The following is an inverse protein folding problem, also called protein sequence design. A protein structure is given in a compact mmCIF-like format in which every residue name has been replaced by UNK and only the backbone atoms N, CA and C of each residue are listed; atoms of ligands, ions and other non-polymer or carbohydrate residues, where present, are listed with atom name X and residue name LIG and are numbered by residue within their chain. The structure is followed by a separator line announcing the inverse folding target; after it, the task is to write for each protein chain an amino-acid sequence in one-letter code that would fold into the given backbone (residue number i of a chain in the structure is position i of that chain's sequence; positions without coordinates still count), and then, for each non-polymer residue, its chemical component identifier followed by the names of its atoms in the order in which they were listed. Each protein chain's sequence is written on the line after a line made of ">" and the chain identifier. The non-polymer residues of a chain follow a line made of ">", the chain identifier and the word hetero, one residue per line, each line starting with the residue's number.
data_IF_486732134542
#
_entry.id   IF_486732134542
#
_cell.length_a   1.000
_cell.length_b   1.000
_cell.length_c   1.000
_cell.angle_alpha   90.00
_cell.angle_beta   90.00
_cell.angle_gamma   90.00
#
_symmetry.space_group_name_H-M   'P 1'
#
loop_
_entity.id
_entity.type
_entity.pdbx_description
1 polymer ?
#
# COMPACT_ATOMS: atom_id res chain seq x y z
N UNK A 1 25.65 -13.92 -0.24
CA UNK A 1 24.32 -13.84 -1.10
C UNK A 1 23.02 -13.55 -0.56
N UNK A 2 22.37 -12.64 -0.49
CA UNK A 2 21.06 -12.20 0.15
C UNK A 2 20.10 -12.82 -0.47
N UNK A 3 19.69 -13.49 0.41
CA UNK A 3 18.13 -14.35 -0.38
C UNK A 3 17.47 -13.98 -0.66
N UNK A 4 17.03 -13.94 -2.05
CA UNK A 4 16.06 -13.12 -2.77
C UNK A 4 14.90 -13.92 -2.97
N UNK A 5 14.35 -14.42 -1.83
CA UNK A 5 13.08 -15.12 -2.47
C UNK A 5 12.35 -13.57 -2.05
N UNK A 6 10.86 -14.39 -3.08
CA UNK A 6 9.63 -13.71 -3.40
C UNK A 6 9.02 -13.45 -2.48
N UNK A 7 9.07 -14.16 -1.00
CA UNK A 7 8.53 -13.49 0.00
C UNK A 7 9.06 -12.20 0.92
N UNK A 8 10.43 -12.20 0.55
CA UNK A 8 11.26 -11.22 1.17
C UNK A 8 11.07 -10.12 0.61
N UNK A 9 10.47 -9.96 -0.39
CA UNK A 9 10.19 -8.39 -1.77
C UNK A 9 8.69 -8.48 -1.36
N UNK A 10 7.90 -9.28 -1.61
CA UNK A 10 6.68 -8.96 -1.09
C UNK A 10 6.33 -8.29 0.01
N UNK A 11 7.13 -8.58 1.88
CA UNK A 11 7.09 -8.16 2.99
C UNK A 11 7.87 -7.06 2.62
N UNK A 12 8.77 -6.48 2.11
CA UNK A 12 8.91 -4.78 1.23
C UNK A 12 8.04 -4.06 1.03
N UNK A 13 7.36 -4.70 -0.41
CA UNK A 13 5.94 -4.09 -0.61
C UNK A 13 5.11 -3.68 0.23
N UNK A 14 4.71 -4.63 1.33
CA UNK A 14 3.75 -4.61 2.22
C UNK A 14 4.39 -3.62 3.02
N UNK A 15 5.35 -3.74 3.26
CA UNK A 15 5.90 -2.41 4.94
C UNK A 15 6.07 -0.90 4.30
N UNK A 16 6.03 -1.03 2.80
CA UNK A 16 5.87 0.09 2.15
C UNK A 16 4.32 0.61 1.86
N UNK A 17 3.45 -0.09 1.78
CA UNK A 17 2.52 0.46 1.34
C UNK A 17 1.85 0.90 2.92
N UNK A 18 2.10 -0.19 4.04
CA UNK A 18 1.91 -0.01 5.60
C UNK A 18 2.53 1.60 5.82
N UNK A 19 3.49 2.15 5.45
CA UNK A 19 4.23 3.32 5.94
C UNK A 19 3.49 4.43 5.06
N UNK A 20 2.81 4.27 3.52
CA UNK A 20 1.64 5.15 2.75
C UNK A 20 0.22 5.51 3.15
N UNK A 21 0.38 4.44 4.79
CA UNK A 21 -1.44 4.11 5.17
C UNK A 21 -1.35 5.10 6.20
N UNK A 22 -0.11 5.51 6.83
CA UNK A 22 0.66 6.18 7.76
C UNK A 22 0.61 7.77 7.60
N UNK A 23 0.57 8.02 5.82
CA UNK A 23 0.52 9.48 5.56
C UNK A 23 -1.04 9.81 4.85
N UNK A 24 -1.75 8.98 5.29
CA UNK A 24 -3.33 8.93 4.80
C UNK A 24 -3.04 9.36 3.43
N UNK A 25 -2.47 8.40 2.27
CA UNK A 25 -2.65 8.06 1.05
C UNK A 25 -3.87 7.34 0.78
N UNK A 26 -4.42 7.60 -0.54
CA UNK A 26 -5.15 6.58 -1.30
C UNK A 26 -4.05 5.75 -2.41
N UNK A 27 -5.11 4.87 -2.57
CA UNK A 27 -4.39 3.37 -3.37
C UNK A 27 -3.48 4.16 -4.36
N UNK A 28 -3.75 5.30 -5.01
CA UNK A 28 -3.90 5.58 -6.21
C UNK A 28 -2.30 6.44 -5.71
N UNK A 29 -2.31 7.22 -4.78
CA UNK A 29 -0.90 7.93 -4.40
C UNK A 29 -0.38 7.39 -3.74
N UNK A 30 -0.14 5.56 -2.78
CA UNK A 30 0.33 5.28 -2.61
C UNK A 30 1.37 4.61 -3.95
N UNK A 31 0.33 3.72 -4.63
CA UNK A 31 0.52 3.24 -6.51
C UNK A 31 2.21 4.66 -6.70
N UNK A 32 1.11 5.15 -7.13
CA UNK A 32 2.01 6.54 -7.35
C UNK A 32 3.61 6.91 -6.75
N UNK A 33 3.77 6.73 -5.66
CA UNK A 33 5.01 7.57 -4.60
C UNK A 33 5.91 6.16 -4.28
N UNK A 34 5.46 4.88 -4.44
CA UNK A 34 6.14 4.06 -4.92
C UNK A 34 6.64 3.30 -6.13
N UNK A 35 5.86 3.80 -7.25
CA UNK A 35 7.04 3.96 -8.54
C UNK A 35 8.20 4.54 -8.74
N UNK A 36 7.64 6.15 -8.02
CA UNK A 36 8.47 7.36 -8.22
C UNK A 36 9.61 7.15 -6.83
N UNK A 37 9.32 6.85 -6.34
CA UNK A 37 10.37 6.95 -4.88
C UNK A 37 11.15 5.44 -4.73
N UNK A 38 10.20 4.70 -5.33
CA UNK A 38 10.98 2.61 -4.73
C UNK A 38 11.20 2.34 -6.24
N UNK A 39 10.82 3.24 -7.25
CA UNK A 39 10.90 1.81 -8.60
C UNK A 39 10.12 0.90 -8.09
N UNK A 40 8.77 0.86 -7.80
CA UNK A 40 8.69 -0.39 -7.42
C UNK A 40 7.29 -0.37 -8.82
N UNK A 41 7.24 -1.59 -9.54
CA UNK A 41 6.08 -1.62 -10.88
C UNK A 41 4.53 -1.37 -9.87
N UNK A 42 3.80 -0.27 -10.35
CA UNK A 42 2.09 -0.14 -9.79
C UNK A 42 1.47 -1.36 -9.69
N UNK A 43 1.87 -2.58 -10.61
CA UNK A 43 0.77 -3.72 -10.71
C UNK A 43 1.05 -4.36 -9.22
N UNK A 44 2.63 -4.18 -9.02
CA UNK A 44 2.85 -5.20 -8.23
C UNK A 44 2.27 -4.66 -6.67
N UNK A 45 2.17 -3.12 -6.23
CA UNK A 45 1.62 -2.68 -5.62
C UNK A 45 -0.01 -2.58 -4.94
N UNK A 46 -0.61 -2.91 -6.46
CA UNK A 46 -2.04 -2.99 -6.57
C UNK A 46 -2.06 -4.08 -6.27
N UNK A 47 -1.35 -4.98 -6.55
CA UNK A 47 -1.80 -6.57 -5.89
C UNK A 47 -1.28 -6.96 -4.57
N UNK A 48 -0.32 -6.76 -4.09
CA UNK A 48 0.00 -6.41 -2.43
C UNK A 48 -1.18 -5.65 -1.68
N UNK A 49 -1.55 -4.31 -2.02
CA UNK A 49 -2.88 -3.51 -1.69
C UNK A 49 -3.88 -5.03 -1.36
N UNK A 50 -4.62 -5.15 -2.94
CA UNK A 50 -5.45 -6.20 -2.68
C UNK A 50 -5.68 -7.28 -1.64
N UNK A 51 -4.50 -7.86 -1.60
CA UNK A 51 -4.53 -8.77 -0.83
C UNK A 51 -4.80 -8.53 0.49
N UNK A 52 -3.84 -6.95 0.70
CA UNK A 52 -4.11 -6.57 2.24
C UNK A 52 -5.49 -6.28 2.25
N UNK A 53 -6.39 -5.58 1.97
CA UNK A 53 -7.45 -5.00 1.84
C UNK A 53 -8.41 -6.86 2.09
N UNK A 54 -8.42 -7.61 1.59
CA UNK A 54 -9.11 -8.83 1.60
C UNK A 54 -8.81 -9.39 3.41
N UNK A 55 -7.46 -8.77 3.47
CA UNK A 55 -7.05 -9.91 5.05
C UNK A 55 -7.60 -8.80 6.05
N UNK A 56 -8.09 -7.87 5.59
CA UNK A 56 -7.99 -6.94 6.82
C UNK A 56 -9.22 -5.57 6.37
N UNK A 57 -10.59 -6.25 5.84
CA UNK A 57 -11.12 -5.53 5.18
C UNK A 57 -11.95 -4.40 6.41
N UNK A 58 -12.24 -4.73 7.55
CA UNK A 58 -12.67 -3.65 8.70
C UNK A 58 -11.97 -2.72 8.88
N UNK A 59 -10.13 -2.65 8.94
CA UNK A 59 -9.50 -1.44 8.89
C UNK A 59 -9.51 -0.92 7.46
N UNK A 60 -9.85 -1.27 6.74
CA UNK A 60 -9.75 -0.58 5.08
C UNK A 60 -10.74 0.26 5.31
N UNK A 61 -12.18 -0.96 5.75
CA UNK A 61 -12.82 0.03 5.12
C UNK A 61 -12.98 2.02 6.03
N UNK A 62 -12.89 1.68 7.57
CA UNK A 62 -12.75 2.88 8.18
C UNK A 62 -11.41 3.70 7.65
N UNK A 63 -10.48 3.03 7.15
CA UNK A 63 -9.46 4.10 6.41
C UNK A 63 -9.68 4.90 5.23
N UNK A 64 -10.24 4.04 4.46
CA UNK A 64 -11.23 5.21 3.39
C UNK A 64 -12.46 5.69 3.70
N UNK A 65 -13.18 5.69 5.03
CA UNK A 65 -13.71 6.66 5.30
C UNK A 65 -13.30 7.65 5.98
N UNK A 66 -12.62 7.81 6.86
CA UNK A 66 -11.57 8.92 7.08
C UNK A 66 -10.63 9.28 6.19
N UNK A 67 -10.77 9.04 4.81
CA UNK A 67 -9.94 9.76 3.93
C UNK A 67 -10.80 10.52 3.17
N UNK A 68 -11.90 9.71 3.07
CA UNK A 68 -13.48 10.68 2.46
C UNK A 68 -13.31 11.90 3.50
N UNK A 69 -13.48 11.94 4.43
CA UNK A 69 -13.62 12.86 5.38
C UNK A 69 -12.69 13.71 5.49
N UNK A 70 -11.74 13.64 5.03
CA UNK A 70 -10.46 14.20 4.83
C UNK A 70 -10.30 14.84 3.61
N UNK A 71 -10.76 14.36 2.81
CA UNK A 71 -10.41 15.28 1.28
C UNK A 71 -11.56 16.11 1.21
N UNK A 72 -13.02 16.16 2.15
CA UNK A 72 -14.10 16.76 2.13
C UNK A 72 -14.13 18.16 3.15
N UNK A 73 -12.57 18.33 3.78
CA UNK A 73 -12.64 19.59 4.52
C UNK A 73 -11.56 20.61 3.66
#
# INVERSE_FOLDING_TARGET
>A
MRDSSPAVYIHLVQHMIETCLTFNMSKEECMEALSENANINPIITSTVWKELVKENKDFFETYEQKLMEKESM
#
